data_IF_693856242445
#
_entry.id   IF_693856242445
#
_cell.length_a   1.000
_cell.length_b   1.000
_cell.length_c   1.000
_cell.angle_alpha   90.00
_cell.angle_beta   90.00
_cell.angle_gamma   90.00
#
_symmetry.space_group_name_H-M   'P 1'
#
loop_
_entity.id
_entity.type
_entity.pdbx_description
1 polymer ?
#
# COMPACT_ATOMS: atom_id res chain seq x y z
N UNK A 1 17.34 4.14 0.38
CA UNK A 1 17.37 2.23 -0.18
C UNK A 1 15.38 2.80 -0.36
N UNK A 2 14.78 1.70 -1.13
CA UNK A 2 13.38 1.77 -1.34
C UNK A 2 12.66 1.54 -0.63
N UNK A 3 11.85 2.00 -0.26
CA UNK A 3 10.72 1.16 0.91
C UNK A 3 9.76 0.37 0.24
N UNK A 4 9.88 -1.06 0.53
CA UNK A 4 9.42 -2.16 0.04
C UNK A 4 7.89 -2.65 0.34
N UNK A 5 6.97 -3.01 -0.88
CA UNK A 5 5.81 -2.81 -0.52
C UNK A 5 5.89 -4.46 -0.59
N UNK A 6 4.67 -5.21 -0.08
CA UNK A 6 3.90 -6.48 -0.32
C UNK A 6 2.24 -6.30 -0.74
N UNK A 7 1.81 -5.97 -2.08
CA UNK A 7 0.85 -5.91 -2.34
C UNK A 7 -0.21 -7.34 -2.23
N UNK A 8 -1.13 -7.35 -1.73
CA UNK A 8 -2.55 -8.82 -1.39
C UNK A 8 -3.38 -8.29 -1.64
N UNK A 9 -4.59 -9.02 -2.91
CA UNK A 9 -5.86 -8.49 -3.26
C UNK A 9 -5.77 -9.62 -4.24
N UNK A 10 -6.96 -10.36 -4.61
CA UNK A 10 -7.52 -10.97 -5.67
C UNK A 10 -7.84 -10.80 -6.67
N UNK A 11 -7.78 -9.57 -7.30
CA UNK A 11 -7.65 -8.84 -8.25
C UNK A 11 -6.68 -8.70 -9.18
N UNK A 12 -6.09 -8.90 -10.14
CA UNK A 12 -5.12 -8.29 -11.03
C UNK A 12 -5.01 -7.27 -11.16
N UNK A 13 -6.22 -6.49 -11.77
CA UNK A 13 -6.79 -5.10 -11.60
C UNK A 13 -6.26 -4.30 -10.77
N UNK A 14 -7.02 -4.54 -9.69
CA UNK A 14 -6.42 -3.76 -8.45
C UNK A 14 -5.29 -3.61 -8.03
N UNK A 15 -4.69 -4.84 -7.84
CA UNK A 15 -3.03 -4.66 -8.09
C UNK A 15 -2.02 -3.93 -8.82
N UNK A 16 -2.59 -3.89 -10.24
CA UNK A 16 -1.84 -3.45 -11.31
C UNK A 16 -2.20 -1.48 -11.10
N UNK A 17 -3.40 -1.28 -10.46
CA UNK A 17 -3.53 0.28 -9.99
C UNK A 17 -2.76 0.55 -8.86
N UNK A 18 -2.72 -0.62 -8.07
CA UNK A 18 -2.25 0.05 -6.45
C UNK A 18 -0.53 0.05 -6.52
N UNK A 19 -0.33 -0.89 -7.83
CA UNK A 19 1.34 -0.60 -8.09
C UNK A 19 1.88 0.43 -8.85
N UNK A 20 1.01 1.13 -9.89
CA UNK A 20 1.21 2.30 -10.35
C UNK A 20 1.44 3.56 -9.16
N UNK A 21 0.27 3.60 -8.40
CA UNK A 21 0.19 4.37 -7.60
C UNK A 21 1.55 4.59 -6.57
N UNK A 22 1.73 3.60 -6.27
CA UNK A 22 3.13 2.95 -5.28
C UNK A 22 4.17 3.32 -5.55
N UNK A 23 4.52 3.17 -7.06
CA UNK A 23 5.57 3.22 -8.01
C UNK A 23 5.68 4.97 -8.42
N UNK A 24 4.62 5.36 -8.18
CA UNK A 24 4.82 6.81 -8.18
C UNK A 24 5.44 7.55 -7.13
N UNK A 25 5.21 6.77 -5.91
CA UNK A 25 5.77 7.51 -4.79
C UNK A 25 6.73 7.28 -4.54
N UNK A 26 7.07 6.27 -5.22
CA UNK A 26 8.75 5.88 -4.99
C UNK A 26 8.96 5.01 -4.48
N UNK A 27 7.97 3.87 -3.96
CA UNK A 27 8.12 2.67 -3.67
C UNK A 27 8.69 1.73 -4.60
N UNK A 28 9.00 0.30 -3.65
CA UNK A 28 9.23 -0.97 -4.66
C UNK A 28 9.04 -1.64 -3.82
N UNK A 29 7.72 -2.06 -5.15
CA UNK A 29 6.78 -3.52 -5.03
C UNK A 29 7.16 -5.03 -5.17
N UNK A 30 7.89 -5.51 -4.13
CA UNK A 30 8.99 -6.30 -4.25
C UNK A 30 7.93 -7.92 -4.30
N UNK A 31 7.14 -7.60 -4.24
CA UNK A 31 5.73 -8.63 -4.62
C UNK A 31 3.94 -8.54 -4.47
N UNK A 32 3.62 -9.45 -4.75
CA UNK A 32 2.03 -8.88 -5.28
C UNK A 32 1.61 -11.28 -4.61
N UNK A 33 0.47 -11.04 -3.93
CA UNK A 33 -0.29 -12.36 -2.94
C UNK A 33 -1.70 -12.30 -3.80
N UNK A 34 -2.22 -12.93 -4.29
CA UNK A 34 -3.04 -13.65 -4.71
C UNK A 34 -4.37 -14.07 -3.86
N UNK A 35 -4.16 -14.76 -2.81
CA UNK A 35 -4.44 -15.43 -1.65
C UNK A 35 -3.88 -15.33 -0.50
N UNK A 36 -4.61 -15.24 0.59
CA UNK A 36 -4.47 -15.25 1.90
C UNK A 36 -2.95 -16.35 2.29
N UNK A 37 -2.99 -17.30 1.64
CA UNK A 37 -1.51 -18.41 1.91
C UNK A 37 -0.42 -18.20 1.38
N UNK A 38 -0.76 -17.51 -0.08
CA UNK A 38 0.22 -16.32 -0.62
C UNK A 38 0.90 -15.45 0.25
N UNK A 39 -0.20 -14.94 0.64
CA UNK A 39 0.30 -13.51 1.48
C UNK A 39 1.37 -13.59 2.55
N UNK A 40 1.02 -14.87 3.36
CA UNK A 40 1.27 -14.96 4.50
C UNK A 40 2.93 -15.68 4.10
N UNK A 41 2.73 -16.27 2.81
CA UNK A 41 4.55 -16.96 2.80
C UNK A 41 5.15 -15.70 2.23
N UNK A 42 4.33 -14.99 1.24
CA UNK A 42 5.23 -13.77 0.69
C UNK A 42 5.82 -12.57 1.64
N UNK A 43 4.85 -12.55 2.84
CA UNK A 43 5.28 -11.35 3.88
C UNK A 43 6.27 -12.11 4.59
N UNK A 44 6.51 -12.98 5.00
CA UNK A 44 7.67 -13.86 6.38
C UNK A 44 8.90 -13.62 5.07
N UNK A 45 8.67 -13.77 3.59
CA UNK A 45 9.97 -13.88 2.90
C UNK A 45 10.47 -12.84 2.07
N UNK A 46 9.55 -11.70 2.02
CA UNK A 46 10.07 -10.66 1.31
C UNK A 46 10.27 -9.37 2.35
N UNK A 47 9.59 -9.82 3.72
CA UNK A 47 9.96 -8.59 5.08
C UNK A 47 9.32 -7.18 4.56
N UNK A 48 8.06 -6.61 4.18
CA UNK A 48 7.80 -5.93 3.36
C UNK A 48 7.59 -4.58 4.56
N UNK A 49 7.94 -3.78 4.45
CA UNK A 49 7.65 -2.00 5.27
C UNK A 49 6.25 -2.02 5.14
N UNK A 50 5.88 -1.87 3.91
CA UNK A 50 4.51 -1.57 3.55
C UNK A 50 3.47 -2.88 3.35
N UNK A 51 2.31 -3.38 3.75
CA UNK A 51 1.44 -4.25 3.08
C UNK A 51 0.01 -3.58 3.05
N UNK A 52 0.10 -3.50 1.83
CA UNK A 52 -1.42 -3.67 1.21
C UNK A 52 -2.68 -4.41 1.25
N UNK A 53 -3.21 -4.74 2.13
CA UNK A 53 -4.28 -5.94 2.40
C UNK A 53 -5.90 -5.83 1.83
N UNK A 54 -6.24 -6.74 0.86
CA UNK A 54 -7.58 -6.69 0.19
C UNK A 54 -8.69 -6.97 1.01
N UNK A 55 -9.42 -6.40 1.57
CA UNK A 55 -10.46 -6.65 2.21
C UNK A 55 -11.09 -7.32 1.49
N UNK A 56 -11.69 -7.98 0.35
CA UNK A 56 -12.33 -8.77 -0.61
C UNK A 56 -11.33 -9.85 -1.13
N UNK A 57 -10.16 -10.43 -0.21
CA UNK A 57 -9.74 -11.54 -0.74
C UNK A 57 -10.09 -12.41 -0.45
N UNK A 58 -9.98 -13.36 -1.39
CA UNK A 58 -10.25 -14.32 -0.84
C UNK A 58 -9.58 -15.16 0.41
N UNK A 59 -10.39 -15.45 1.37
CA UNK A 59 -9.64 -15.90 2.95
C UNK A 59 -10.54 -17.35 2.94
N UNK A 60 -9.68 -18.46 3.32
CA UNK A 60 -10.08 -19.76 3.74
C UNK A 60 -11.22 -19.60 5.30
N UNK A 61 -11.80 -20.95 5.41
CA UNK A 61 -13.00 -20.88 6.27
C UNK A 61 -12.34 -20.79 7.41
N UNK A 62 -10.88 -20.27 7.75
CA UNK A 62 -10.34 -20.06 8.92
C UNK A 62 -9.31 -18.63 9.31
N UNK A 63 -9.94 -17.91 8.45
CA UNK A 63 -8.93 -16.29 8.31
C UNK A 63 -9.91 -15.13 7.30
N UNK A 64 -9.05 -14.61 7.91
CA UNK A 64 -10.39 -12.84 7.36
C UNK A 64 -9.54 -11.87 7.58
N UNK A 65 -9.71 -10.44 6.86
CA UNK A 65 -9.03 -9.51 6.48
C UNK A 65 -8.83 -8.79 7.95
N UNK A 66 -9.18 -9.29 9.20
CA UNK A 66 -9.17 -8.89 10.27
C UNK A 66 -7.61 -9.87 11.02
N UNK A 67 -8.10 -11.40 10.68
CA UNK A 67 -7.07 -12.27 11.32
C UNK A 67 -5.77 -11.67 10.53
N UNK A 68 -5.48 -11.79 9.39
CA UNK A 68 -4.41 -11.54 8.50
C UNK A 68 -3.62 -10.52 9.17
N UNK A 69 -4.50 -8.96 8.93
CA UNK A 69 -3.58 -8.32 9.63
C UNK A 69 -3.42 -8.34 10.93
N UNK A 70 -3.86 -8.86 12.07
CA UNK A 70 -3.51 -9.12 13.45
C UNK A 70 -2.60 -10.33 13.12
N UNK A 71 -2.51 -11.19 12.50
CA UNK A 71 -0.87 -11.59 12.10
C UNK A 71 0.13 -10.87 11.81
N UNK A 72 0.03 -10.06 10.95
CA UNK A 72 1.23 -9.08 10.54
C UNK A 72 1.71 -8.27 11.50
N UNK A 73 0.72 -7.64 12.24
CA UNK A 73 0.91 -6.79 13.39
C UNK A 73 1.57 -7.42 14.39
N UNK A 74 1.35 -8.65 14.70
CA UNK A 74 1.78 -9.54 16.31
C UNK A 74 3.16 -10.14 15.41
N UNK A 75 3.63 -10.30 14.16
CA UNK A 75 5.19 -10.82 13.59
C UNK A 75 5.84 -10.03 13.44
N UNK A 76 5.11 -8.35 13.37
CA UNK A 76 6.26 -7.50 12.82
C UNK A 76 5.43 -5.95 12.92
N UNK A 77 5.13 -5.71 14.07
CA UNK A 77 4.76 -4.82 14.75
C UNK A 77 4.94 -3.01 13.87
N UNK A 78 6.41 -3.01 13.25
CA UNK A 78 6.33 -1.61 12.58
C UNK A 78 5.79 -1.76 11.11
N UNK A 79 5.44 -2.65 10.84
CA UNK A 79 4.75 -3.12 9.13
C UNK A 79 3.67 -2.56 8.96
N UNK A 80 3.61 -1.36 8.00
CA UNK A 80 1.87 -0.23 8.09
C UNK A 80 1.60 -0.99 7.09
N UNK A 81 0.41 -1.47 7.67
CA UNK A 81 -1.01 -1.84 6.71
C UNK A 81 -1.68 -1.25 6.34
N UNK A 82 -2.36 -0.97 5.12
CA UNK A 82 -3.29 -0.73 4.42
C UNK A 82 -4.40 -1.17 4.14
N UNK A 83 -5.41 -1.31 4.34
CA UNK A 83 -6.87 -2.02 3.97
C UNK A 83 -7.33 -0.93 2.90
N UNK A 84 -7.66 -2.19 1.96
CA UNK A 84 -8.45 -1.40 0.41
C UNK A 84 -9.36 -2.45 0.25
N UNK A 85 -10.77 -1.64 -0.14
CA UNK A 85 -11.69 -2.58 -0.32
C UNK A 85 -12.58 -1.77 -1.63
N UNK A 86 -13.46 -2.58 -1.85
CA UNK A 86 -14.51 -1.95 -2.83
C UNK A 86 -15.59 -0.66 -2.45
N UNK A 87 -16.05 -1.77 -0.87
CA UNK A 87 -16.91 -1.26 -0.04
C UNK A 87 -16.47 -0.83 1.14
N UNK A 88 -16.84 -0.08 2.28
CA UNK A 88 -16.39 -0.38 3.39
C UNK A 88 -16.95 0.50 4.73
N UNK A 89 -17.65 0.00 5.17
CA UNK A 89 -18.62 0.62 6.25
C UNK A 89 -17.67 0.83 7.01
N UNK A 90 -18.02 2.10 8.17
CA UNK A 90 -17.32 2.75 8.96
C UNK A 90 -16.88 1.90 10.20
N UNK A 91 -17.74 1.23 10.81
CA UNK A 91 -17.81 0.59 11.99
C UNK A 91 -16.21 -0.33 11.30
N UNK A 92 -16.14 -0.99 10.17
CA UNK A 92 -15.43 -2.04 9.73
C UNK A 92 -13.91 -1.34 9.67
N UNK A 93 -13.91 -0.07 8.90
CA UNK A 93 -12.63 0.62 9.06
C UNK A 93 -11.81 0.89 10.90
N UNK A 94 -13.10 1.42 11.75
CA UNK A 94 -12.25 1.79 12.73
C UNK A 94 -12.15 0.47 13.61
N UNK A 95 -12.23 -1.02 13.30
CA UNK A 95 -12.54 -2.11 13.77
C UNK A 95 -10.65 -2.48 13.10
N UNK A 96 -10.48 -1.94 11.41
CA UNK A 96 -9.45 -2.34 11.30
C UNK A 96 -8.57 -1.64 12.08
N UNK A 97 -8.38 -0.12 12.08
CA UNK A 97 -8.08 0.73 12.86
C UNK A 97 -7.60 0.27 14.37
N UNK A 98 -8.23 0.02 15.15
CA UNK A 98 -7.89 -0.29 16.34
C UNK A 98 -6.98 -1.38 16.69
N UNK A 99 -7.47 -2.63 15.56
CA UNK A 99 -5.78 -3.74 15.13
C UNK A 99 -4.97 -3.12 14.84
N UNK A 100 -4.48 -2.15 14.28
CA UNK A 100 -3.63 -1.62 13.40
C UNK A 100 -3.33 -1.19 12.78
N UNK A 101 -4.20 -1.26 11.33
CA UNK A 101 -4.32 -0.87 10.03
C UNK A 101 -3.72 0.73 9.90
N UNK A 102 -3.40 0.86 9.35
CA UNK A 102 -3.06 2.84 9.13
C UNK A 102 -3.49 3.51 8.58
N UNK A 103 -4.14 3.03 7.53
CA UNK A 103 -5.55 3.29 7.33
C UNK A 103 -5.95 2.53 6.19
N UNK A 104 -7.64 2.57 5.90
CA UNK A 104 -8.09 2.08 4.90
C UNK A 104 -8.72 3.01 3.84
N UNK A 105 -8.56 2.23 2.67
CA UNK A 105 -8.85 3.07 1.25
C UNK A 105 -10.42 2.50 0.70
N UNK A 106 -10.81 3.02 -0.35
CA UNK A 106 -11.73 2.37 -0.72
C UNK A 106 -10.95 2.69 -2.55
N UNK A 107 -11.69 1.42 -3.01
CA UNK A 107 -11.34 1.93 -4.79
C UNK A 107 -11.85 2.61 -5.67
N UNK A 108 -11.36 3.63 -6.36
CA UNK A 108 -10.27 3.92 -6.94
C UNK A 108 -9.50 4.40 -5.62
N UNK A 109 -8.26 4.44 -5.71
CA UNK A 109 -7.47 5.12 -5.28
C UNK A 109 -7.13 6.29 -4.85
N UNK A 110 -7.00 6.76 -4.21
CA UNK A 110 -7.13 8.68 -4.48
C UNK A 110 -5.43 9.16 -4.68
N UNK A 111 -4.60 9.60 -5.26
CA UNK A 111 -2.75 9.54 -5.20
C UNK A 111 -3.14 10.46 -4.36
N UNK A 112 -3.45 11.71 -4.10
CA UNK A 112 -3.04 12.67 -2.78
C UNK A 112 -3.17 11.87 -1.87
N UNK A 113 -4.46 11.27 -1.27
CA UNK A 113 -4.75 10.95 -0.26
C UNK A 113 -3.61 9.93 0.26
N UNK A 114 -3.49 8.14 -0.74
CA UNK A 114 -2.50 7.82 -0.31
C UNK A 114 -1.44 8.21 -0.04
N UNK A 115 -0.60 8.96 -0.79
CA UNK A 115 1.35 9.99 -1.21
C UNK A 115 0.93 10.74 0.83
N UNK A 116 -0.33 11.58 1.08
CA UNK A 116 -0.58 11.68 2.22
C UNK A 116 -0.53 11.22 3.86
N UNK A 117 -0.56 9.70 3.53
CA UNK A 117 -0.43 8.95 4.48
C UNK A 117 0.77 7.92 4.82
N UNK A 118 1.11 8.24 3.45
CA UNK A 118 2.67 7.18 3.63
C UNK A 118 3.80 8.04 3.87
N UNK A 119 4.01 9.59 3.18
CA UNK A 119 5.04 10.17 3.31
C UNK A 119 5.02 10.66 4.81
N UNK A 120 3.83 10.28 5.47
CA UNK A 120 3.65 10.83 6.81
C UNK A 120 4.54 9.59 7.53
N UNK A 121 3.52 8.46 7.43
CA UNK A 121 4.59 7.22 7.92
C UNK A 121 5.65 6.97 7.72
N UNK A 122 6.10 7.07 6.43
CA UNK A 122 7.68 6.91 5.58
C UNK A 122 8.37 7.95 5.12
N UNK A 123 8.88 8.99 5.82
CA UNK A 123 9.20 10.42 5.91
C UNK A 123 10.69 10.14 5.12
N UNK A 124 11.47 9.12 4.75
CA UNK A 124 12.41 8.57 3.46
C UNK A 124 11.61 8.90 2.04
N UNK A 125 10.01 8.59 2.18
CA UNK A 125 9.58 8.46 0.60
C UNK A 125 9.65 10.26 0.07
N UNK A 126 9.42 11.23 1.30
CA UNK A 126 9.21 12.45 0.82
C UNK A 126 10.20 12.86 0.39
N UNK A 127 11.53 12.74 0.12
CA UNK A 127 13.16 13.06 -0.24
C UNK A 127 13.00 12.86 -1.68
N UNK A 128 12.63 11.29 -2.22
CA UNK A 128 12.77 10.66 -3.01
C UNK A 128 11.95 11.50 -4.10
N UNK A 129 10.44 11.25 -3.61
CA UNK A 129 9.13 12.24 -4.37
C UNK A 129 9.92 13.41 -4.41
N UNK A 130 9.99 14.39 -3.97
CA UNK A 130 10.25 15.24 -3.89
C UNK A 130 11.22 15.90 -5.17
N UNK A 131 12.33 15.07 -4.88
CA UNK A 131 13.55 15.19 -5.89
C UNK A 131 12.82 14.87 -7.16
N UNK A 132 11.86 13.97 -7.71
CA UNK A 132 11.35 13.09 -8.76
C UNK A 132 10.42 14.72 -8.80
N UNK A 133 9.84 15.10 -8.25
CA UNK A 133 8.55 16.23 -8.53
C UNK A 133 9.40 17.67 -9.10
N UNK A 134 10.91 17.75 -8.40
CA UNK A 134 11.45 18.97 -8.83
C UNK A 134 12.14 18.80 -10.16
N UNK A 135 12.46 17.54 -10.70
CA UNK A 135 13.02 17.18 -12.19
C UNK A 135 11.89 17.21 -13.02
N UNK A 136 10.67 17.08 -12.62
CA UNK A 136 9.61 17.18 -13.65
C UNK A 136 9.16 18.13 -13.58
N UNK A 137 9.17 18.98 -12.94
CA UNK A 137 8.97 20.51 -12.71
C UNK A 137 9.89 21.43 -13.62
N UNK A 138 11.38 21.09 -13.30
CA UNK A 138 12.44 21.20 -14.33
C UNK A 138 12.22 21.67 -15.63
N UNK A 139 11.83 19.90 -16.16
CA UNK A 139 11.62 19.30 -17.17
C UNK A 139 10.63 20.27 -18.32
N UNK A 140 9.43 20.45 -17.48
CA UNK A 140 8.34 21.19 -18.07
C UNK A 140 8.45 22.92 -18.24
N UNK A 141 9.25 23.35 -17.46
CA UNK A 141 9.69 24.52 -17.66
C UNK A 141 10.69 24.52 -18.85
N UNK A 142 11.53 23.72 -18.73
CA UNK A 142 12.14 23.61 -20.21
C UNK A 142 11.59 23.59 -21.37
N UNK A 143 10.81 22.51 -21.37
CA UNK A 143 9.72 22.46 -22.49
C UNK A 143 8.75 24.01 -22.94
N UNK A 144 8.40 24.72 -22.12
CA UNK A 144 7.72 25.89 -21.99
C UNK A 144 8.90 27.14 -22.93
N UNK A 145 9.83 27.23 -22.48
CA UNK A 145 11.06 28.01 -22.73
C UNK A 145 11.39 27.62 -24.00
N UNK A 146 11.03 26.27 -25.02
CA UNK A 146 11.80 25.90 -26.12
C UNK A 146 10.76 26.18 -27.19
N UNK A 147 9.76 26.93 -27.01
CA UNK A 147 8.49 27.25 -27.36
C UNK A 147 8.76 28.45 -28.14
#
# INVERSE_FOLDING_TARGET
MAVRVLIIDGSSAVRDAIRRNLECIGCDVVAEAATADQAVLLFRTVEPEIVTLGVDLRYGDESSPLGLLRLIKREVPKTSVLMVARALLLDDAQTFKRAGALECFVVPLEFASLWHILSTAHPELMAGTFATMMSATAALKASRLSR
#
